data_IF_003560060205
#
_entry.id   IF_003560060205
#
_cell.length_a   1.000
_cell.length_b   1.000
_cell.length_c   1.000
_cell.angle_alpha   90.00
_cell.angle_beta   90.00
_cell.angle_gamma   90.00
#
_symmetry.space_group_name_H-M   'P 1'
#
loop_
_entity.id
_entity.type
_entity.pdbx_description
1 polymer ?
#
# COMPACT_ATOMS: atom_id res chain seq x y z
N UNK A 1 7.60 -14.00 -17.59
CA UNK A 1 8.63 -13.96 -17.35
C UNK A 1 9.35 -14.49 -16.15
N UNK A 2 10.33 -14.58 -16.04
CA UNK A 2 11.62 -15.38 -15.10
C UNK A 2 11.46 -14.37 -14.07
N UNK A 3 11.38 -14.42 -13.13
CA UNK A 3 11.89 -13.63 -11.78
C UNK A 3 13.33 -12.68 -11.93
N UNK A 4 14.27 -13.53 -12.98
CA UNK A 4 15.44 -12.35 -13.05
C UNK A 4 15.50 -11.21 -14.47
N UNK A 5 14.09 -11.57 -14.80
CA UNK A 5 13.82 -10.30 -16.02
C UNK A 5 13.65 -9.31 -15.26
N UNK A 6 13.19 -9.12 -13.90
CA UNK A 6 12.40 -8.45 -13.14
C UNK A 6 13.64 -7.42 -12.64
N UNK A 7 15.02 -8.10 -12.15
CA UNK A 7 15.88 -7.73 -11.25
C UNK A 7 16.66 -6.78 -12.06
N UNK A 8 16.81 -7.17 -14.15
CA UNK A 8 17.59 -6.19 -14.64
C UNK A 8 17.18 -4.85 -15.01
N UNK A 9 15.38 -5.19 -15.07
CA UNK A 9 14.83 -4.25 -15.41
C UNK A 9 14.06 -2.91 -14.53
N UNK A 10 13.91 -1.95 -14.39
CA UNK A 10 13.48 -0.79 -13.99
C UNK A 10 12.53 -0.07 -14.77
N UNK A 11 11.11 -0.12 -14.31
CA UNK A 11 10.28 1.32 -14.80
C UNK A 11 10.58 2.56 -13.89
N UNK A 12 10.30 3.89 -14.03
CA UNK A 12 10.85 4.64 -13.66
C UNK A 12 8.80 5.40 -13.98
N UNK A 13 8.55 6.46 -12.86
CA UNK A 13 7.47 7.07 -13.36
C UNK A 13 7.77 8.08 -12.27
N UNK A 14 7.12 9.63 -12.29
CA UNK A 14 6.95 10.82 -11.91
C UNK A 14 6.40 10.76 -10.58
N UNK A 15 5.04 10.36 -10.69
CA UNK A 15 4.08 9.49 -9.17
C UNK A 15 3.95 8.68 -8.86
N UNK A 16 4.08 8.22 -7.59
CA UNK A 16 3.28 6.97 -6.94
C UNK A 16 2.30 6.26 -7.31
N UNK A 17 1.10 7.36 -8.04
CA UNK A 17 -0.37 6.44 -8.03
C UNK A 17 0.22 5.87 -10.01
N UNK A 18 1.39 6.78 -10.56
CA UNK A 18 1.66 6.35 -11.88
C UNK A 18 2.69 4.66 -11.69
N UNK A 19 3.62 4.78 -10.64
CA UNK A 19 4.47 3.36 -10.07
C UNK A 19 3.05 2.12 -9.75
N UNK A 20 1.71 2.60 -9.30
CA UNK A 20 1.57 1.61 -8.86
C UNK A 20 0.10 1.08 -9.72
N UNK A 21 -0.31 1.89 -10.73
CA UNK A 21 -0.80 1.39 -11.59
C UNK A 21 -0.15 0.40 -12.83
N UNK A 22 1.47 0.97 -13.15
CA UNK A 22 2.56 0.14 -13.77
C UNK A 22 2.89 -1.09 -13.11
N UNK A 23 2.72 -1.23 -11.81
CA UNK A 23 2.61 -2.50 -10.85
C UNK A 23 1.91 -3.47 -11.09
N UNK A 24 0.42 -2.41 -10.66
CA UNK A 24 -0.37 -4.00 -11.00
C UNK A 24 -0.35 -4.45 -12.58
N UNK A 25 -0.25 -3.80 -13.23
CA UNK A 25 -0.69 -4.25 -14.52
C UNK A 25 0.37 -5.13 -14.94
N UNK A 26 2.28 -4.38 -14.62
CA UNK A 26 3.09 -5.52 -14.61
C UNK A 26 2.74 -7.21 -13.63
N UNK A 27 1.92 -7.15 -12.38
CA UNK A 27 1.69 -8.23 -11.68
C UNK A 27 1.01 -9.25 -12.63
N UNK A 28 -0.14 -8.44 -12.54
CA UNK A 28 -1.14 -8.85 -13.55
C UNK A 28 -1.05 -10.04 -14.91
N UNK A 29 0.51 -9.32 -15.56
CA UNK A 29 0.70 -10.13 -16.41
C UNK A 29 1.73 -11.25 -15.86
N UNK A 30 2.04 -11.17 -14.91
CA UNK A 30 2.53 -12.28 -14.07
C UNK A 30 1.77 -13.59 -13.99
N UNK A 31 2.78 -15.38 -14.00
CA UNK A 31 2.03 -16.02 -13.81
C UNK A 31 1.83 -16.37 -12.34
N UNK A 32 1.14 -16.76 -11.78
CA UNK A 32 1.03 -17.23 -10.06
C UNK A 32 -0.35 -17.01 -9.67
N UNK A 33 -0.72 -17.55 -8.22
CA UNK A 33 -1.79 -17.02 -7.58
C UNK A 33 -1.68 -15.35 -6.81
N UNK A 34 -2.63 -14.85 -7.15
CA UNK A 34 -1.86 -13.41 -6.76
C UNK A 34 -3.06 -13.42 -5.15
N UNK A 35 -2.22 -12.95 -3.90
CA UNK A 35 -2.67 -12.77 -2.66
C UNK A 35 -2.35 -11.15 -2.22
N UNK A 36 -3.76 -10.96 -1.54
CA UNK A 36 -4.03 -9.30 -1.29
C UNK A 36 -3.85 -9.40 0.04
N UNK A 37 -3.10 -8.71 0.74
CA UNK A 37 -2.95 -8.00 1.99
C UNK A 37 -2.93 -6.77 2.81
N UNK A 38 -4.05 -6.62 3.49
CA UNK A 38 -4.94 -5.66 3.96
C UNK A 38 -4.11 -4.78 5.18
N UNK A 39 -4.10 -3.45 4.95
CA UNK A 39 -3.51 -2.84 6.21
C UNK A 39 -4.22 -3.25 7.66
N UNK A 40 -4.04 -2.99 8.83
CA UNK A 40 -4.60 -2.91 9.64
C UNK A 40 -4.24 -1.36 10.78
N UNK A 41 -4.89 -0.48 10.62
CA UNK A 41 -4.48 1.14 10.64
C UNK A 41 -5.34 0.97 12.21
N UNK A 42 -4.56 1.94 12.92
CA UNK A 42 -4.87 2.35 14.23
C UNK A 42 -4.25 3.64 14.35
N UNK A 43 -4.89 4.84 15.31
CA UNK A 43 -4.64 5.68 16.04
C UNK A 43 -3.79 5.94 17.75
N UNK A 44 -2.96 6.06 17.73
CA UNK A 44 -2.26 5.71 18.82
C UNK A 44 -2.69 7.11 19.31
N UNK A 45 -3.37 7.06 20.65
CA UNK A 45 -3.32 7.89 21.79
C UNK A 45 -2.91 8.01 22.71
N UNK A 46 -1.91 9.29 22.97
CA UNK A 46 -1.53 9.46 24.71
C UNK A 46 -2.36 10.03 24.99
N UNK A 47 -2.35 9.93 26.87
CA UNK A 47 -3.37 10.71 27.57
C UNK A 47 -2.67 12.14 27.94
N UNK A 48 -3.68 12.98 27.72
CA UNK A 48 -2.96 14.41 28.29
C UNK A 48 -2.50 15.35 26.71
N UNK A 49 -1.91 14.40 25.51
CA UNK A 49 -1.53 15.17 24.53
C UNK A 49 -2.99 15.17 22.98
N UNK A 50 -4.02 13.94 23.41
CA UNK A 50 -4.79 13.92 22.41
C UNK A 50 -6.17 13.99 23.32
N UNK A 51 -6.63 14.52 22.20
CA UNK A 51 -8.44 14.42 22.23
C UNK A 51 -9.29 12.99 22.85
N UNK A 52 -9.75 12.36 23.80
CA UNK A 52 -10.26 11.23 24.40
C UNK A 52 -11.11 11.16 22.49
N UNK A 53 -11.24 11.43 21.94
CA UNK A 53 -12.64 11.57 20.95
C UNK A 53 -12.18 11.74 19.69
N UNK A 54 -11.04 11.29 19.30
CA UNK A 54 -10.40 11.42 17.83
C UNK A 54 -10.20 9.91 17.35
N UNK A 55 -10.01 8.92 18.32
CA UNK A 55 -10.24 7.60 17.74
C UNK A 55 -11.59 7.32 17.19
N UNK A 56 -12.88 7.96 17.88
CA UNK A 56 -14.37 7.62 17.27
C UNK A 56 -14.37 8.35 16.04
N UNK A 57 -13.59 9.34 16.14
CA UNK A 57 -13.57 10.69 14.87
C UNK A 57 -13.29 10.10 13.85
N UNK A 58 -12.20 9.13 13.66
CA UNK A 58 -11.35 9.00 12.14
C UNK A 58 -11.96 7.65 11.55
N UNK A 59 -12.87 7.50 10.56
CA UNK A 59 -12.81 6.29 10.03
C UNK A 59 -11.41 5.07 9.84
N UNK A 60 -11.58 3.82 10.06
CA UNK A 60 -10.89 3.46 9.42
C UNK A 60 -10.19 3.11 7.54
N UNK A 61 -11.40 3.15 6.99
CA UNK A 61 -11.60 3.50 5.55
C UNK A 61 -10.80 5.08 5.68
N UNK A 62 -10.89 5.49 6.14
CA UNK A 62 -9.94 7.03 6.31
C UNK A 62 -8.30 6.94 6.35
N UNK A 63 -8.21 5.63 7.51
CA UNK A 63 -7.03 5.74 7.39
C UNK A 63 -6.04 4.87 6.72
N UNK A 64 -6.95 3.80 5.93
CA UNK A 64 -6.46 3.04 4.82
C UNK A 64 -6.08 3.93 3.70
N UNK A 65 -7.04 4.97 3.41
CA UNK A 65 -6.83 5.80 2.07
C UNK A 65 -5.27 6.67 2.05
N UNK A 66 -4.92 6.71 3.36
CA UNK A 66 -3.67 7.50 3.61
C UNK A 66 -2.32 6.95 2.51
N UNK A 67 -1.83 7.63 1.56
CA UNK A 67 -0.63 7.44 0.36
C UNK A 67 0.40 8.49 0.58
N UNK A 68 0.58 8.69 2.35
CA UNK A 68 1.78 9.64 1.60
C UNK A 68 3.33 8.74 1.80
N UNK A 69 4.73 9.45 1.47
CA UNK A 69 5.38 8.74 1.09
C UNK A 69 6.51 8.10 2.32
N UNK A 70 6.61 7.10 2.27
CA UNK A 70 7.15 5.90 3.50
C UNK A 70 6.30 5.01 4.25
N UNK A 71 4.65 5.48 3.88
CA UNK A 71 3.63 4.49 4.84
C UNK A 71 4.08 3.59 3.97
N UNK A 72 3.20 1.85 4.91
CA UNK A 72 2.66 1.10 3.88
C UNK A 72 1.83 1.03 3.24
N UNK A 73 1.22 0.44 2.05
CA UNK A 73 -0.02 0.76 1.32
C UNK A 73 -1.27 0.14 2.12
N UNK A 74 -2.50 0.83 2.14
CA UNK A 74 -3.56 0.12 2.75
C UNK A 74 -3.98 -1.46 1.80
N UNK A 75 -3.45 -1.59 0.99
CA UNK A 75 -3.66 -2.96 0.34
C UNK A 75 -2.74 -3.16 -0.63
N UNK A 76 -2.08 -4.38 -0.52
CA UNK A 76 -0.72 -4.97 -1.01
C UNK A 76 -1.02 -6.45 -1.48
N UNK A 77 -0.83 -6.28 -2.92
CA UNK A 77 -0.66 -7.28 -3.71
C UNK A 77 0.15 -8.09 -4.54
N UNK A 78 0.47 -9.19 -4.22
CA UNK A 78 2.15 -9.98 -4.70
C UNK A 78 1.40 -11.09 -5.33
N UNK A 79 2.26 -12.01 -5.98
CA UNK A 79 2.39 -13.22 -6.72
C UNK A 79 3.59 -14.50 -6.12
N UNK A 80 2.66 -15.61 -6.11
CA UNK A 80 4.22 -16.28 -6.29
C UNK A 80 4.72 -17.09 -7.52
#
# INVERSE_FOLDING_TARGET
PPSSYFLEHSILAARNGDVDGLNDNVLGRMVGERRTFISVDKITTEAGANDPQVNDAMPVEYLQSLDASGLAPGELSLKV
#
